data_IF_160733667617
#
_entry.id   IF_160733667617
#
_cell.length_a   1.000
_cell.length_b   1.000
_cell.length_c   1.000
_cell.angle_alpha   90.00
_cell.angle_beta   90.00
_cell.angle_gamma   90.00
#
_symmetry.space_group_name_H-M   'P 1'
#
loop_
_entity.id
_entity.type
_entity.pdbx_description
1 polymer ?
#
# COMPACT_ATOMS: atom_id res chain seq x y z
N UNK A 1 -14.78 24.77 -10.16
CA UNK A 1 -13.48 25.02 -8.98
C UNK A 1 -12.59 25.34 -10.82
N UNK A 2 -12.44 24.22 -11.80
CA UNK A 2 -11.48 24.26 -12.92
C UNK A 2 -11.21 25.45 -13.49
N UNK A 3 -9.97 25.83 -13.23
CA UNK A 3 -9.75 27.64 -13.90
C UNK A 3 -9.35 27.96 -12.69
N UNK A 4 -9.74 27.89 -11.62
CA UNK A 4 -9.61 28.68 -11.00
C UNK A 4 -7.96 28.81 -10.23
N UNK A 5 -7.66 29.80 -9.87
CA UNK A 5 -6.36 30.34 -9.56
C UNK A 5 -6.19 30.24 -7.93
N UNK A 6 -5.55 29.77 -7.10
CA UNK A 6 -5.43 29.82 -5.89
C UNK A 6 -4.02 30.67 -5.86
N UNK A 7 -4.02 31.84 -4.51
CA UNK A 7 -2.87 32.56 -4.52
C UNK A 7 -2.44 33.28 -5.59
N UNK A 8 -2.92 33.31 -6.64
CA UNK A 8 -2.42 33.89 -7.80
C UNK A 8 -1.25 33.19 -8.10
N UNK A 9 -0.98 31.94 -8.03
CA UNK A 9 0.02 31.08 -8.28
C UNK A 9 -0.41 29.50 -8.85
N UNK A 10 -1.51 28.89 -7.85
CA UNK A 10 -2.13 27.91 -8.53
C UNK A 10 -3.55 27.33 -9.40
N UNK A 11 -3.12 27.20 -10.47
CA UNK A 11 -4.31 27.09 -10.96
C UNK A 11 -4.88 25.15 -11.04
N UNK A 12 -6.47 25.40 -10.97
CA UNK A 12 -6.68 24.02 -11.08
C UNK A 12 -6.95 23.50 -11.60
N UNK A 13 -6.63 22.28 -12.26
CA UNK A 13 -7.37 21.95 -13.30
C UNK A 13 -7.88 20.75 -13.28
N UNK A 14 -8.00 19.78 -12.42
CA UNK A 14 -8.84 18.78 -12.37
C UNK A 14 -8.90 17.84 -10.78
N UNK A 15 -10.09 17.38 -10.77
CA UNK A 15 -10.34 17.13 -9.69
C UNK A 15 -10.15 15.52 -9.10
N UNK A 16 -9.14 15.28 -8.11
CA UNK A 16 -8.41 13.91 -7.99
C UNK A 16 -9.30 13.30 -7.29
N UNK A 17 -9.93 13.85 -6.36
CA UNK A 17 -10.84 12.98 -5.70
C UNK A 17 -11.49 14.41 -4.09
N UNK A 18 -12.61 13.74 -3.56
CA UNK A 18 -13.18 14.49 -2.73
C UNK A 18 -13.26 13.57 -1.70
N UNK A 19 -13.56 14.79 -0.32
CA UNK A 19 -13.59 13.68 1.19
C UNK A 19 -14.70 14.75 1.40
N UNK A 20 -14.81 13.88 3.14
CA UNK A 20 -16.03 14.60 3.91
C UNK A 20 -15.66 15.75 3.90
N UNK A 21 -14.28 16.59 4.32
CA UNK A 21 -13.59 17.09 4.88
C UNK A 21 -12.79 18.50 3.75
N UNK A 22 -12.26 17.90 2.88
CA UNK A 22 -11.61 18.43 1.91
C UNK A 22 -11.70 17.76 0.56
N UNK A 23 -11.08 19.07 -0.81
CA UNK A 23 -11.22 18.17 -1.72
C UNK A 23 -9.48 18.19 -2.81
N UNK A 24 -9.33 16.72 -2.88
CA UNK A 24 -7.92 17.06 -3.69
C UNK A 24 -7.51 17.26 -5.16
N UNK A 25 -7.12 18.50 -5.86
CA UNK A 25 -6.99 18.71 -7.52
C UNK A 25 -5.72 18.42 -7.95
N UNK A 26 -5.48 18.09 -9.16
CA UNK A 26 -4.72 18.07 -9.95
C UNK A 26 -4.35 19.96 -10.04
N UNK A 27 -3.14 20.67 -10.03
CA UNK A 27 -2.82 22.36 -10.31
C UNK A 27 -1.90 22.27 -11.21
N UNK A 28 -1.76 23.03 -11.86
CA UNK A 28 0.11 23.94 -12.38
C UNK A 28 0.21 24.82 -11.29
N UNK A 29 1.70 24.49 -10.89
CA UNK A 29 2.14 26.28 -10.20
C UNK A 29 2.73 27.06 -11.42
N UNK A 30 1.87 28.10 -11.81
CA UNK A 30 2.28 29.08 -13.07
C UNK A 30 3.28 29.48 -12.72
N UNK A 31 4.41 29.75 -11.70
CA UNK A 31 5.35 30.14 -11.85
C UNK A 31 6.42 28.88 -11.71
N UNK A 32 6.42 28.20 -11.34
CA UNK A 32 7.64 26.92 -11.41
C UNK A 32 7.28 26.37 -12.83
N UNK A 33 5.92 26.41 -13.49
CA UNK A 33 5.40 25.51 -15.06
C UNK A 33 5.60 24.16 -13.99
N UNK A 34 5.06 23.64 -12.93
CA UNK A 34 5.18 22.42 -12.50
C UNK A 34 4.08 21.93 -12.44
N UNK A 35 3.79 20.38 -12.19
CA UNK A 35 2.27 19.72 -12.00
C UNK A 35 2.31 19.74 -10.57
N UNK A 36 0.89 19.84 -9.62
CA UNK A 36 1.22 19.89 -8.18
C UNK A 36 0.04 19.28 -7.98
N UNK A 37 -0.52 18.69 -6.10
CA UNK A 37 -1.56 18.42 -6.05
C UNK A 37 -1.69 19.46 -5.18
N UNK A 38 -3.21 19.77 -5.00
CA UNK A 38 -3.97 20.73 -3.95
C UNK A 38 -4.97 20.44 -3.06
N UNK A 39 -4.73 20.10 -2.05
CA UNK A 39 -5.71 19.53 -0.57
C UNK A 39 -6.73 21.23 -0.20
N UNK A 40 -7.45 21.07 -0.41
CA UNK A 40 -8.08 22.21 0.03
C UNK A 40 -9.53 22.19 0.47
N UNK A 41 -9.38 22.50 2.09
CA UNK A 41 -10.28 22.22 2.47
C UNK A 41 -11.83 22.66 2.15
N UNK A 42 -13.21 22.29 3.18
CA UNK A 42 -13.97 22.93 2.31
C UNK A 42 -14.33 24.05 3.05
N UNK A 43 -15.13 24.83 2.57
CA UNK A 43 -15.47 26.18 3.16
C UNK A 43 -16.29 26.42 4.53
N UNK A 44 -17.36 25.13 4.05
CA UNK A 44 -18.17 24.81 5.57
C UNK A 44 -17.13 23.90 6.65
N UNK A 45 -15.99 23.79 6.64
CA UNK A 45 -15.78 22.97 7.66
C UNK A 45 -15.56 24.36 9.19
N UNK A 46 -15.76 23.59 10.16
CA UNK A 46 -16.01 24.65 11.51
C UNK A 46 -14.52 24.72 11.94
N UNK A 47 -14.34 26.03 12.68
CA UNK A 47 -13.28 26.56 13.23
C UNK A 47 -12.36 25.27 13.61
N UNK A 48 -12.71 24.40 14.43
CA UNK A 48 -11.64 23.32 15.07
C UNK A 48 -11.04 22.30 14.09
N UNK A 49 -12.14 22.05 12.85
CA UNK A 49 -11.77 21.74 11.46
C UNK A 49 -10.47 22.39 10.60
N UNK A 50 -10.34 23.17 10.70
CA UNK A 50 -9.32 24.30 10.17
C UNK A 50 -7.95 24.51 10.95
N UNK A 51 -8.05 24.42 12.07
CA UNK A 51 -6.64 24.54 13.03
C UNK A 51 -6.22 22.94 13.16
N UNK A 52 -6.65 22.14 12.73
CA UNK A 52 -6.66 20.78 12.87
C UNK A 52 -5.49 20.19 11.38
N UNK A 53 -5.95 21.22 10.40
CA UNK A 53 -5.75 21.09 8.93
C UNK A 53 -4.82 21.63 9.18
N UNK A 54 -4.26 22.65 9.73
CA UNK A 54 -2.80 23.45 9.85
C UNK A 54 -2.10 22.54 10.79
N UNK A 55 -2.41 22.26 11.59
CA UNK A 55 -1.33 21.51 12.18
C UNK A 55 -1.03 20.53 11.51
N UNK A 56 -1.91 19.35 10.97
CA UNK A 56 -1.65 18.42 10.03
C UNK A 56 -0.36 19.14 9.05
N UNK A 57 -0.72 20.12 8.03
CA UNK A 57 0.75 21.00 7.34
C UNK A 57 2.01 20.78 7.78
N UNK A 58 2.02 21.62 8.99
CA UNK A 58 2.74 21.76 10.10
C UNK A 58 3.47 20.33 10.46
N UNK A 59 3.21 19.04 10.70
CA UNK A 59 3.81 18.10 10.49
C UNK A 59 4.70 17.58 9.44
N UNK A 60 3.51 17.30 8.15
CA UNK A 60 3.50 17.10 7.05
C UNK A 60 5.33 18.07 6.85
N UNK A 61 5.37 19.26 6.89
CA UNK A 61 6.06 19.86 5.97
C UNK A 61 7.57 19.90 6.56
N UNK A 62 7.75 19.10 7.86
CA UNK A 62 8.95 18.82 8.52
C UNK A 62 9.38 17.56 7.61
N UNK A 63 8.46 16.32 7.59
CA UNK A 63 9.01 15.14 7.00
C UNK A 63 9.78 15.56 5.29
N UNK A 64 10.62 14.89 5.63
CA UNK A 64 11.50 14.23 4.05
C UNK A 64 11.53 13.11 4.32
N UNK A 65 11.17 12.04 3.21
CA UNK A 65 11.65 10.98 2.91
C UNK A 65 10.99 10.14 1.68
N UNK A 66 11.63 9.84 0.87
CA UNK A 66 11.72 9.58 -0.45
C UNK A 66 10.30 8.53 -0.62
N UNK A 67 9.69 8.05 0.11
CA UNK A 67 8.66 7.08 0.31
C UNK A 67 7.33 7.93 1.24
N UNK A 68 7.78 9.01 1.43
CA UNK A 68 6.35 9.86 2.09
C UNK A 68 6.11 11.30 0.92
N UNK A 69 5.01 11.63 0.57
CA UNK A 69 4.35 12.58 -0.08
C UNK A 69 4.64 14.07 0.81
N UNK A 70 5.33 14.51 -0.42
CA UNK A 70 5.96 16.07 0.16
C UNK A 70 5.06 17.16 -0.08
N UNK A 71 5.14 17.81 1.54
CA UNK A 71 4.34 18.94 1.17
C UNK A 71 5.07 20.24 0.89
N UNK A 72 4.63 21.04 -0.13
CA UNK A 72 5.74 22.40 -1.24
C UNK A 72 5.40 23.57 -0.43
N UNK A 73 3.83 23.39 -0.56
CA UNK A 73 3.13 24.92 0.57
C UNK A 73 2.14 25.21 0.88
N UNK A 74 1.81 26.85 1.25
CA UNK A 74 0.73 26.46 2.77
C UNK A 74 0.00 27.70 2.07
N UNK A 75 -1.27 28.17 1.97
CA UNK A 75 -1.86 29.11 1.68
C UNK A 75 -2.80 29.23 1.84
N UNK A 76 -3.87 29.94 1.77
CA UNK A 76 -5.10 30.43 2.17
C UNK A 76 -6.17 31.06 1.11
N UNK A 77 -7.08 31.07 0.50
CA UNK A 77 -7.94 31.77 -0.06
C UNK A 77 -9.42 31.96 0.49
N UNK A 78 -9.49 33.19 0.44
CA UNK A 78 -11.37 33.24 1.18
C UNK A 78 -11.87 33.03 2.41
N UNK A 79 -10.67 33.05 3.72
CA UNK A 79 -10.40 32.15 4.59
C UNK A 79 -10.38 30.68 4.28
N UNK A 80 -10.59 30.13 3.19
CA UNK A 80 -10.12 28.60 3.27
C UNK A 80 -8.99 27.84 2.88
N UNK A 81 -7.85 26.99 3.89
CA UNK A 81 -6.53 27.10 3.97
C UNK A 81 -6.70 25.99 2.31
N UNK A 82 -5.53 25.87 2.31
CA UNK A 82 -5.21 24.78 1.25
C UNK A 82 -3.32 24.75 1.34
N UNK A 83 -3.50 23.39 1.44
CA UNK A 83 -2.12 22.96 0.89
C UNK A 83 -1.53 22.44 -0.52
N UNK A 84 -0.11 22.62 -0.68
CA UNK A 84 0.13 22.03 -1.98
C UNK A 84 1.28 20.75 -1.86
N UNK A 85 1.15 19.77 -2.45
CA UNK A 85 1.98 18.81 -2.26
C UNK A 85 2.72 17.89 -3.55
N UNK A 86 3.33 17.22 -3.69
CA UNK A 86 3.92 16.77 -5.08
C UNK A 86 3.07 16.12 -5.77
N UNK A 87 3.06 15.74 -7.16
CA UNK A 87 1.83 15.12 -7.72
C UNK A 87 2.26 13.74 -7.70
N UNK A 88 1.82 12.85 -7.17
CA UNK A 88 1.95 11.37 -7.62
C UNK A 88 1.45 10.78 -8.53
N UNK A 89 2.63 10.45 -9.97
CA UNK A 89 1.33 9.91 -11.01
C UNK A 89 1.60 8.33 -11.22
N UNK A 90 0.35 7.30 -10.91
CA UNK A 90 0.92 5.78 -10.74
C UNK A 90 0.14 5.38 -10.24
N UNK A 91 -0.94 5.91 -9.32
CA UNK A 91 -2.29 5.25 -9.41
C UNK A 91 -1.76 4.75 -7.82
N UNK A 92 -2.77 3.50 -7.32
CA UNK A 92 -2.81 3.08 -5.82
C UNK A 92 -1.61 1.72 -5.57
N UNK A 93 -1.50 1.32 -4.77
CA UNK A 93 -0.59 0.50 -4.11
C UNK A 93 -1.22 -0.96 -4.33
N UNK A 94 -2.63 -0.87 -4.92
CA UNK A 94 -3.33 -1.83 -5.10
C UNK A 94 -3.28 -2.50 -6.39
N UNK A 95 -2.99 -1.55 -7.47
CA UNK A 95 -2.22 -1.78 -8.47
C UNK A 95 -0.69 -2.64 -9.13
N UNK A 96 -0.58 -3.17 -7.71
CA UNK A 96 1.19 -3.53 -7.97
C UNK A 96 0.50 -5.37 -7.87
N UNK A 97 -0.62 -5.74 -7.46
CA UNK A 97 -1.11 -6.80 -7.48
C UNK A 97 -2.87 -7.75 -8.26
N UNK A 98 -3.19 -8.88 -8.49
CA UNK A 98 -2.40 -9.54 -7.02
C UNK A 98 -0.76 -10.19 -7.56
N UNK A 99 -0.50 -11.14 -6.39
CA UNK A 99 0.66 -11.41 -6.78
C UNK A 99 0.85 -12.50 -8.02
N UNK A 100 1.95 -12.42 -8.87
CA UNK A 100 2.32 -13.27 -9.89
C UNK A 100 3.69 -13.61 -9.82
N UNK A 101 4.11 -14.79 -10.42
CA UNK A 101 5.54 -15.12 -10.54
C UNK A 101 6.52 -14.21 -11.62
N UNK A 102 7.41 -13.94 -10.77
CA UNK A 102 8.04 -13.01 -11.84
C UNK A 102 8.45 -11.36 -11.31
N UNK A 103 8.60 -10.53 -12.18
CA UNK A 103 9.40 -9.65 -11.56
C UNK A 103 8.18 -8.38 -10.72
N UNK A 104 6.32 -8.60 -10.91
CA UNK A 104 5.61 -8.50 -10.58
C UNK A 104 5.54 -8.41 -9.32
N UNK A 105 5.36 -9.94 -8.63
CA UNK A 105 5.81 -10.06 -7.35
C UNK A 105 7.03 -9.63 -6.51
N UNK A 106 8.15 -9.55 -7.85
CA UNK A 106 9.04 -8.66 -6.91
C UNK A 106 9.16 -7.46 -6.34
N UNK A 107 8.39 -6.32 -7.41
CA UNK A 107 8.07 -5.14 -7.04
C UNK A 107 7.12 -5.00 -6.24
N UNK A 108 6.09 -5.91 -5.54
CA UNK A 108 5.22 -5.97 -4.30
C UNK A 108 5.95 -5.75 -3.29
N UNK A 109 7.08 -7.17 -3.26
CA UNK A 109 7.95 -6.91 -1.88
C UNK A 109 9.08 -5.50 -1.65
N UNK A 110 9.73 -5.31 -2.53
CA UNK A 110 10.28 -4.33 -2.82
C UNK A 110 9.45 -2.51 -2.04
N UNK A 111 8.07 -2.26 -3.12
CA UNK A 111 7.51 -2.02 -2.47
C UNK A 111 6.99 -1.61 -0.97
N UNK A 112 6.63 -3.04 -0.41
CA UNK A 112 6.47 -3.03 0.66
C UNK A 112 7.60 -2.74 1.73
N UNK A 113 8.68 -3.06 1.43
CA UNK A 113 10.08 -3.20 2.37
C UNK A 113 9.89 -1.33 2.27
N UNK A 114 10.29 -0.38 1.16
CA UNK A 114 9.91 0.81 0.92
C UNK A 114 8.60 1.49 2.09
N UNK A 115 7.15 0.59 2.09
CA UNK A 115 6.15 1.78 2.81
C UNK A 115 7.10 1.26 4.45
N UNK A 116 7.47 0.04 4.58
CA UNK A 116 7.84 -0.35 6.18
C UNK A 116 9.06 1.05 6.23
N UNK A 117 9.94 1.68 5.57
CA UNK A 117 11.13 2.40 5.73
C UNK A 117 10.33 3.71 5.86
N UNK A 118 9.17 3.93 5.05
CA UNK A 118 8.72 5.27 5.20
C UNK A 118 7.50 5.15 6.56
N UNK A 119 6.98 3.91 7.15
CA UNK A 119 6.62 4.54 8.33
C UNK A 119 7.18 4.46 9.54
N UNK A 120 8.55 3.62 9.74
CA UNK A 120 9.68 4.02 10.71
C UNK A 120 10.32 5.09 10.43
N UNK A 121 10.13 5.95 9.56
CA UNK A 121 10.36 7.24 9.81
C UNK A 121 9.58 8.19 10.49
N UNK A 122 8.44 8.13 9.88
CA UNK A 122 7.40 8.30 10.73
C UNK A 122 7.30 7.96 12.16
N UNK A 123 7.09 6.99 12.12
CA UNK A 123 7.36 6.63 13.42
C UNK A 123 8.31 7.40 14.97
N UNK A 124 9.40 6.97 14.06
CA UNK A 124 10.96 7.99 15.10
C UNK A 124 10.58 9.37 14.73
N UNK A 125 9.47 9.84 14.67
CA UNK A 125 9.41 11.38 14.67
C UNK A 125 7.51 11.39 15.68
N UNK A 126 7.51 10.45 16.12
CA UNK A 126 6.31 10.25 17.00
C UNK A 126 5.10 10.64 16.67
N UNK A 127 4.88 10.43 15.11
CA UNK A 127 3.77 9.74 14.28
C UNK A 127 3.41 8.74 13.74
N UNK A 128 1.93 8.47 14.10
CA UNK A 128 1.26 7.06 13.69
C UNK A 128 0.45 7.81 12.36
N UNK A 129 0.07 6.84 11.61
CA UNK A 129 -0.74 6.95 10.32
C UNK A 129 -1.89 6.90 10.47
N UNK A 130 -2.24 5.72 10.96
CA UNK A 130 -4.13 5.44 11.95
C UNK A 130 -4.82 5.08 10.95
N UNK A 131 -4.75 5.43 9.36
CA UNK A 131 -5.91 5.13 8.40
C UNK A 131 -4.77 4.71 7.08
N UNK A 132 -3.93 3.56 7.43
CA UNK A 132 -3.33 3.43 6.54
C UNK A 132 -3.77 2.34 5.27
N UNK A 133 -4.39 2.66 4.08
CA UNK A 133 -4.98 2.03 3.38
C UNK A 133 -4.72 1.96 1.87
N UNK A 134 -4.55 1.33 0.55
CA UNK A 134 -4.43 1.12 -0.44
C UNK A 134 -4.62 2.63 -1.38
N UNK A 135 -5.61 3.36 -0.77
CA UNK A 135 -5.60 4.67 -1.23
C UNK A 135 -4.45 5.68 -0.68
N UNK A 136 -3.92 5.51 0.03
CA UNK A 136 -3.06 6.28 1.12
C UNK A 136 -1.36 5.77 0.52
N UNK A 137 -1.72 5.17 -0.06
CA UNK A 137 0.46 4.51 -0.30
C UNK A 137 -0.25 4.59 -1.88
N UNK A 138 0.44 5.49 -2.74
CA UNK A 138 -0.02 6.14 -3.88
C UNK A 138 1.92 5.46 -4.60
N UNK A 139 1.60 5.26 -5.78
CA UNK A 139 2.76 5.19 -6.82
C UNK A 139 3.04 5.99 -7.59
N UNK A 140 4.43 6.20 -8.05
CA UNK A 140 5.38 7.11 -9.13
C UNK A 140 4.92 6.10 -10.40
N UNK A 141 5.38 6.68 -10.87
CA UNK A 141 5.21 6.03 -12.65
C UNK A 141 6.31 5.36 -12.79
N UNK A 142 7.43 5.51 -12.11
CA UNK A 142 7.97 3.89 -11.90
C UNK A 142 8.21 2.87 -11.40
N UNK A 143 6.78 2.99 -10.17
CA UNK A 143 6.69 2.45 -9.08
C UNK A 143 6.85 2.20 -7.71
N UNK A 144 7.57 3.20 -7.40
CA UNK A 144 7.51 3.67 -6.17
C UNK A 144 6.70 4.05 -5.29
N UNK A 145 6.91 3.27 -3.87
CA UNK A 145 5.41 3.58 -3.41
C UNK A 145 5.76 4.84 -2.63
N UNK A 146 4.58 5.67 -2.43
CA UNK A 146 4.94 7.31 -1.83
C UNK A 146 3.18 7.34 -0.38
N UNK A 147 3.63 7.09 0.53
CA UNK A 147 2.31 7.06 1.78
C UNK A 147 2.09 9.10 1.72
N UNK A 148 0.84 8.76 2.06
CA UNK A 148 0.32 10.24 2.16
C UNK A 148 -1.03 9.91 2.94
N UNK A 149 -1.36 11.03 3.33
CA UNK A 149 -2.67 11.44 4.57
C UNK A 149 -2.58 10.89 5.72
N UNK A 150 -1.35 10.62 6.77
CA UNK A 150 -1.26 10.09 7.67
C UNK A 150 -1.88 11.49 8.58
N UNK A 151 -2.60 10.72 9.85
CA UNK A 151 -2.63 11.59 11.51
C UNK A 151 -3.55 12.45 10.96
N UNK A 152 -4.63 12.50 9.88
CA UNK A 152 -6.03 12.95 10.50
C UNK A 152 -6.81 12.72 11.52
N UNK A 153 -6.81 11.20 11.87
CA UNK A 153 -7.39 10.60 12.50
C UNK A 153 -6.80 10.97 14.18
N UNK A 154 -5.92 11.53 14.69
CA UNK A 154 -5.63 11.73 16.05
C UNK A 154 -6.13 12.98 16.37
N UNK A 155 -6.05 14.31 15.48
CA UNK A 155 -6.00 15.65 15.98
C UNK A 155 -7.56 15.69 15.59
N UNK A 156 -8.28 14.94 15.17
CA UNK A 156 -9.99 14.50 15.46
C UNK A 156 -10.40 13.44 16.37
N UNK A 157 -9.43 13.13 17.42
CA UNK A 157 -10.06 11.91 18.38
C UNK A 157 -9.74 12.42 20.27
N UNK A 158 -9.73 14.21 20.77
CA UNK A 158 -10.22 14.83 21.58
C UNK A 158 -11.70 13.96 21.48
N UNK A 159 -12.36 14.00 20.91
CA UNK A 159 -13.85 13.36 21.22
C UNK A 159 -13.76 11.95 21.73
N UNK A 160 -13.91 11.70 22.52
CA UNK A 160 -14.48 10.14 23.12
C UNK A 160 -15.19 10.01 22.95
N UNK A 161 -15.61 8.69 22.09
CA UNK A 161 -16.75 7.93 21.26
C UNK A 161 -16.38 7.55 20.07
N UNK A 162 -15.63 6.66 19.53
CA UNK A 162 -15.53 5.99 18.73
C UNK A 162 -16.71 4.98 18.16
N UNK A 163 -17.72 5.19 18.96
CA UNK A 163 -18.65 3.88 18.92
C UNK A 163 -20.28 4.77 19.02
N UNK A 164 -20.37 6.22 19.40
CA UNK A 164 -21.55 6.60 19.70
C UNK A 164 -22.23 7.55 18.72
N UNK A 165 -22.31 7.12 17.24
CA UNK A 165 -23.22 7.75 16.12
C UNK A 165 -23.18 7.05 14.93
N UNK A 166 -22.77 5.86 15.12
CA UNK A 166 -22.90 4.09 14.10
C UNK A 166 -22.15 4.76 12.54
N UNK A 167 -21.15 5.78 12.54
CA UNK A 167 -20.36 6.20 11.53
C UNK A 167 -18.76 5.30 12.20
N UNK A 168 -18.49 4.22 11.58
CA UNK A 168 -17.77 3.64 11.74
C UNK A 168 -16.21 4.37 10.98
N UNK A 169 -15.56 5.41 12.29
CA UNK A 169 -14.44 6.04 11.11
C UNK A 169 -13.01 5.30 10.91
N UNK A 170 -12.83 5.47 9.90
CA UNK A 170 -11.65 5.02 9.07
C UNK A 170 -12.57 3.95 8.08
N UNK A 171 -11.50 3.56 7.57
CA UNK A 171 -11.78 2.08 7.16
C UNK A 171 -12.05 1.04 7.50
N UNK A 172 -12.89 0.42 7.72
CA UNK A 172 -12.51 -0.71 8.70
C UNK A 172 -12.43 -2.27 8.18
N UNK A 173 -11.97 -2.17 6.87
CA UNK A 173 -11.25 -3.30 6.11
C UNK A 173 -9.58 -3.31 6.63
N UNK A 174 -9.19 -2.40 6.89
CA UNK A 174 -7.50 -2.39 7.49
C UNK A 174 -7.35 -1.82 8.60
N UNK A 175 -8.35 -1.83 9.93
CA UNK A 175 -8.41 -1.85 10.56
C UNK A 175 -7.71 -2.08 11.59
N UNK A 176 -6.62 -1.58 12.77
CA UNK A 176 -6.04 -2.64 13.62
C UNK A 176 -6.74 -3.20 15.06
N UNK A 177 -6.78 -4.07 15.45
CA UNK A 177 -7.50 -4.78 16.73
C UNK A 177 -7.83 -3.81 17.58
N UNK A 178 -6.42 -3.05 18.42
CA UNK A 178 -6.75 -2.20 19.03
C UNK A 178 -7.64 -0.94 18.84
N UNK A 179 -7.30 -0.48 17.52
CA UNK A 179 -8.21 0.47 17.11
C UNK A 179 -9.48 0.38 17.11
N UNK A 180 -10.04 -0.89 16.63
CA UNK A 180 -11.50 -1.09 16.70
C UNK A 180 -12.04 -1.60 17.90
N UNK A 181 -11.15 -1.57 19.04
CA UNK A 181 -11.44 -1.45 20.55
C UNK A 181 -11.35 -0.21 21.06
N UNK A 182 -11.13 0.68 20.44
CA UNK A 182 -10.48 2.08 20.95
C UNK A 182 -9.71 2.32 22.43
N UNK A 183 -8.56 1.56 21.99
CA UNK A 183 -7.22 1.31 22.87
C UNK A 183 -6.56 2.34 22.63
N UNK A 184 -5.70 2.90 23.50
CA UNK A 184 -4.29 3.51 22.30
C UNK A 184 -3.34 2.92 21.60
N UNK A 185 -3.19 3.55 20.80
CA UNK A 185 -2.39 2.88 19.38
C UNK A 185 -0.91 3.66 19.49
N UNK A 186 -0.03 2.37 19.17
CA UNK A 186 0.95 2.49 19.12
C UNK A 186 1.64 2.25 17.79
N UNK A 187 2.83 3.07 17.22
CA UNK A 187 3.65 2.26 15.88
C UNK A 187 3.20 0.57 15.22
N UNK A 188 2.73 -0.03 16.11
CA UNK A 188 2.07 -1.74 15.72
C UNK A 188 0.67 -1.08 14.96
N UNK A 189 0.15 -0.61 15.50
CA UNK A 189 -1.11 -0.40 14.71
C UNK A 189 -1.01 -0.66 13.10
N UNK A 190 -0.28 0.67 12.50
CA UNK A 190 -0.02 0.76 11.30
C UNK A 190 0.79 -0.18 10.61
N UNK A 191 1.25 -1.10 11.25
CA UNK A 191 2.19 -2.32 10.64
C UNK A 191 0.95 -3.57 10.43
N UNK A 192 -0.26 -3.38 11.24
CA UNK A 192 -1.52 -3.85 10.88
C UNK A 192 -1.97 -3.48 9.97
N UNK A 193 -1.93 -2.38 9.82
CA UNK A 193 -2.71 -2.05 8.44
C UNK A 193 -2.03 -2.11 7.36
N UNK A 194 -0.92 -2.09 7.39
CA UNK A 194 -0.45 -2.84 6.55
C UNK A 194 -0.02 -3.99 5.64
N UNK A 195 -0.21 -4.75 7.03
CA UNK A 195 -0.67 -6.37 6.85
C UNK A 195 -1.26 -6.40 6.05
N UNK A 196 -2.92 -5.72 6.50
CA UNK A 196 -3.66 -5.51 5.84
C UNK A 196 -4.05 -5.49 4.31
N UNK A 197 -3.27 -4.52 3.73
CA UNK A 197 -2.95 -3.57 2.65
C UNK A 197 -2.56 -4.64 1.73
N UNK A 198 -1.14 -5.45 2.08
CA UNK A 198 -0.35 -6.48 1.43
C UNK A 198 -1.14 -8.00 1.50
N UNK A 199 -2.20 -8.01 2.49
CA UNK A 199 -2.88 -9.13 2.06
C UNK A 199 -3.75 -8.96 1.15
N UNK A 200 -4.39 -7.82 1.11
CA UNK A 200 -5.13 -7.69 -0.15
C UNK A 200 -4.15 -8.16 -1.15
N UNK A 201 -3.04 -6.97 -1.64
CA UNK A 201 -2.55 -6.51 -2.93
C UNK A 201 -2.15 -8.05 -3.31
N UNK A 202 -1.50 -8.96 -2.32
CA UNK A 202 -1.59 -10.60 -2.98
C UNK A 202 -2.31 -10.98 -3.35
N UNK A 203 -3.49 -11.28 -2.76
CA UNK A 203 -4.79 -12.06 -2.71
C UNK A 203 -5.70 -11.57 -3.81
N UNK A 204 -6.05 -10.18 -3.83
CA UNK A 204 -6.94 -9.43 -4.93
C UNK A 204 -8.08 -9.39 -3.65
N UNK A 205 -8.24 -9.84 -2.70
CA UNK A 205 -9.31 -9.55 -1.51
C UNK A 205 -8.83 -9.20 -0.41
N UNK A 206 -9.30 -8.49 0.56
CA UNK A 206 -8.79 -8.02 1.71
C UNK A 206 -8.54 -9.80 2.86
N UNK A 207 -8.02 -9.26 4.30
CA UNK A 207 -7.68 -10.64 5.29
C UNK A 207 -9.68 -10.92 5.56
N UNK A 208 -10.04 -9.63 5.47
CA UNK A 208 -11.81 -10.04 6.72
C UNK A 208 -12.94 -9.37 5.76
N UNK A 209 -13.78 -9.92 5.19
CA UNK A 209 -15.26 -9.45 4.51
C UNK A 209 -16.15 -9.79 5.58
N UNK A 210 -17.54 -9.29 5.67
CA UNK A 210 -18.68 -8.81 6.19
C UNK A 210 -19.93 -8.24 5.32
N UNK A 211 -20.98 -8.11 5.94
CA UNK A 211 -22.11 -7.56 5.73
C UNK A 211 -22.31 -6.32 6.14
N UNK A 212 -21.80 -5.90 6.91
CA UNK A 212 -21.61 -4.59 7.72
C UNK A 212 -19.92 -3.95 8.24
N UNK A 213 -19.80 -3.05 8.77
CA UNK A 213 -18.36 -2.40 9.27
C UNK A 213 -18.78 -3.11 10.57
N UNK A 214 -19.05 -3.48 11.37
CA UNK A 214 -19.29 -4.20 12.88
C UNK A 214 -18.99 -5.56 12.48
N UNK A 215 -19.43 -6.25 11.74
CA UNK A 215 -18.93 -7.47 11.18
C UNK A 215 -17.20 -7.73 10.90
N UNK A 216 -16.76 -6.77 10.17
CA UNK A 216 -15.65 -6.42 9.72
C UNK A 216 -14.40 -6.16 10.75
N UNK A 217 -15.15 -4.96 11.77
CA UNK A 217 -14.38 -4.90 12.85
C UNK A 217 -14.18 -6.27 14.24
N UNK A 218 -15.37 -7.15 14.08
CA UNK A 218 -15.45 -8.47 14.59
C UNK A 218 -13.83 -8.98 14.44
N UNK A 219 -14.49 -9.54 13.04
CA UNK A 219 -13.33 -10.44 12.65
C UNK A 219 -12.05 -9.84 12.75
N UNK A 220 -11.33 -8.83 12.43
CA UNK A 220 -9.91 -8.00 12.80
C UNK A 220 -10.01 -8.50 14.33
N UNK A 221 -10.62 -8.19 14.88
CA UNK A 221 -10.54 -8.45 17.03
C UNK A 221 -10.22 -10.29 16.88
N UNK A 222 -11.35 -10.79 16.42
CA UNK A 222 -11.25 -12.60 16.73
C UNK A 222 -11.26 -13.40 16.12
N UNK A 223 -11.05 -13.42 14.99
CA UNK A 223 -10.79 -14.07 13.89
C UNK A 223 -9.74 -14.29 13.48
N UNK A 224 -8.84 -15.58 13.04
CA UNK A 224 -7.60 -15.61 11.96
C UNK A 224 -7.92 -15.56 10.91
N UNK A 225 -7.14 -14.53 10.12
CA UNK A 225 -7.20 -14.41 8.71
C UNK A 225 -7.36 -15.91 7.73
N UNK A 226 -7.50 -15.82 6.62
CA UNK A 226 -7.38 -17.01 6.10
C UNK A 226 -5.75 -16.93 5.55
N UNK A 227 -5.16 -18.02 4.99
CA UNK A 227 -3.83 -18.80 4.83
C UNK A 227 -3.65 -17.57 3.52
N UNK A 228 -2.78 -16.61 3.11
CA UNK A 228 -3.11 -16.30 1.73
C UNK A 228 -3.15 -16.87 0.17
N UNK A 229 -2.26 -18.41 0.45
CA UNK A 229 -2.26 -19.33 0.31
C UNK A 229 -3.42 -20.22 -0.79
N UNK A 230 -4.26 -20.08 0.34
CA UNK A 230 -5.77 -20.32 0.48
C UNK A 230 -6.50 -19.98 -0.97
N UNK A 231 -6.03 -18.72 -1.18
CA UNK A 231 -6.61 -17.62 -2.19
C UNK A 231 -6.19 -17.44 -3.11
N UNK A 232 -4.40 -17.40 -3.18
CA UNK A 232 -4.00 -17.12 -4.40
C UNK A 232 -2.22 -18.27 -4.06
N UNK A 233 -2.30 -19.33 -4.84
CA UNK A 233 -0.93 -20.84 -4.67
C UNK A 233 0.16 -20.28 -4.82
N UNK A 234 0.17 -19.45 -5.51
CA UNK A 234 1.79 -18.70 -6.30
C UNK A 234 2.27 -17.90 -5.31
N UNK A 235 1.78 -17.28 -3.92
CA UNK A 235 2.31 -16.75 -3.07
C UNK A 235 3.59 -17.56 -2.24
N UNK A 236 4.45 -17.03 -2.15
CA UNK A 236 5.67 -18.52 -1.44
C UNK A 236 5.42 -17.67 -0.05
N UNK A 237 5.70 -18.92 0.69
CA UNK A 237 5.17 -19.35 2.14
C UNK A 237 6.32 -18.27 2.97
N UNK A 238 7.26 -17.72 2.74
CA UNK A 238 7.96 -16.80 3.28
C UNK A 238 7.23 -15.68 3.36
N UNK A 239 6.59 -15.62 2.26
CA UNK A 239 5.98 -14.15 1.75
C UNK A 239 4.57 -13.90 2.75
N UNK A 240 4.02 -14.98 3.03
CA UNK A 240 2.50 -15.00 3.28
C UNK A 240 2.84 -15.55 5.09
N UNK A 241 3.86 -15.85 5.89
CA UNK A 241 3.98 -15.59 6.68
C UNK A 241 4.80 -14.41 7.50
N UNK A 242 5.34 -13.52 6.85
CA UNK A 242 5.41 -12.72 6.69
C UNK A 242 4.53 -11.03 6.81
N UNK A 243 3.33 -11.70 5.83
CA UNK A 243 2.19 -10.88 5.64
C UNK A 243 1.16 -11.21 7.28
N UNK A 244 0.90 -12.64 7.13
CA UNK A 244 0.45 -13.17 8.36
C UNK A 244 0.86 -12.35 9.71
N UNK A 245 2.05 -12.36 10.17
CA UNK A 245 2.63 -11.51 11.31
C UNK A 245 2.71 -10.47 11.07
N UNK A 246 2.28 -9.38 10.27
CA UNK A 246 2.00 -8.05 10.61
C UNK A 246 0.38 -8.32 10.98
N UNK A 247 -0.07 -9.12 11.03
CA UNK A 247 -1.90 -9.63 11.21
C UNK A 247 -2.10 -9.95 12.50
N UNK A 248 -1.06 -10.22 12.89
CA UNK A 248 -0.99 -10.72 14.69
C UNK A 248 -2.22 -9.59 15.45
N UNK A 249 -2.63 -10.70 16.40
CA UNK A 249 -3.70 -9.84 16.95
C UNK A 249 -3.25 -8.65 18.11
N UNK A 250 -2.09 -9.09 18.64
CA UNK A 250 -1.41 -9.09 19.99
C UNK A 250 -0.66 -7.72 19.15
N UNK A 251 -0.48 -6.13 19.11
CA UNK A 251 0.33 -5.43 18.83
C UNK A 251 1.99 -6.00 18.93
N UNK A 252 2.25 -6.66 20.13
CA UNK A 252 3.86 -7.11 20.69
C UNK A 252 4.29 -7.74 19.47
N UNK A 253 3.37 -9.01 19.31
CA UNK A 253 3.39 -10.15 18.52
C UNK A 253 3.85 -9.08 17.13
N UNK A 254 3.77 -8.19 16.52
CA UNK A 254 3.98 -8.06 14.94
C UNK A 254 5.50 -7.51 14.74
N UNK A 255 5.97 -7.78 13.91
CA UNK A 255 7.64 -7.28 13.55
C UNK A 255 7.50 -5.96 13.46
N UNK A 256 8.74 -5.49 13.16
CA UNK A 256 8.22 -3.85 13.00
C UNK A 256 9.86 -3.54 12.12
N UNK A 257 10.72 -4.40 11.77
CA UNK A 257 11.59 -3.78 10.98
C UNK A 257 11.69 -3.94 9.61
N UNK A 258 11.74 -3.49 8.72
CA UNK A 258 11.46 -3.25 7.41
C UNK A 258 12.52 -5.13 6.68
N UNK A 259 13.44 -5.19 7.31
CA UNK A 259 14.28 -6.32 6.94
C UNK A 259 13.10 -7.52 7.09
N UNK A 260 11.66 -7.55 7.60
CA UNK A 260 11.01 -8.61 7.09
C UNK A 260 10.38 -9.16 5.47
N UNK A 261 10.49 -7.85 4.83
CA UNK A 261 10.25 -8.95 3.62
C UNK A 261 11.85 -9.29 2.55
N UNK A 262 12.87 -8.68 3.56
CA UNK A 262 14.21 -8.65 2.92
C UNK A 262 14.40 -9.99 2.38
N UNK A 263 14.46 -11.20 3.68
CA UNK A 263 14.85 -12.81 3.17
C UNK A 263 13.65 -13.05 2.25
N UNK A 264 11.83 -13.29 2.43
CA UNK A 264 11.60 -13.43 1.64
C UNK A 264 11.77 -12.93 0.08
N UNK A 265 11.95 -11.73 -0.65
CA UNK A 265 12.29 -11.07 -1.28
C UNK A 265 13.28 -11.90 -2.14
N UNK A 266 14.74 -11.88 -1.19
CA UNK A 266 16.16 -12.76 -1.52
C UNK A 266 15.78 -14.21 -2.16
N UNK A 267 14.62 -15.30 -1.32
CA UNK A 267 14.27 -16.49 -1.76
C UNK A 267 13.19 -16.19 -2.81
N UNK A 268 12.90 -15.43 -2.98
CA UNK A 268 12.12 -15.22 -4.66
C UNK A 268 12.66 -14.75 -5.72
N UNK A 269 13.42 -14.42 -5.61
CA UNK A 269 14.74 -13.55 -6.58
C UNK A 269 15.70 -14.67 -6.54
N UNK A 270 16.41 -15.92 -5.62
CA UNK A 270 17.25 -16.74 -5.90
C UNK A 270 16.43 -18.06 -6.74
N UNK A 271 14.91 -17.86 -6.38
CA UNK A 271 14.49 -19.10 -6.55
C UNK A 271 13.93 -18.83 -8.39
N UNK A 272 14.06 -17.69 -8.66
CA UNK A 272 13.80 -17.05 -9.84
C UNK A 272 14.63 -17.45 -10.82
N UNK A 273 15.84 -17.02 -10.07
CA UNK A 273 16.78 -17.03 -10.93
C UNK A 273 17.62 -19.02 -10.66
N UNK A 274 17.41 -19.69 -10.68
CA UNK A 274 17.27 -21.01 -10.14
C UNK A 274 16.63 -21.88 -11.17
N UNK A 275 15.24 -21.25 -11.29
CA UNK A 275 14.33 -21.88 -12.54
C UNK A 275 14.89 -21.86 -13.65
N UNK A 276 14.75 -23.00 -14.49
CA UNK A 276 15.94 -22.85 -15.47
C UNK A 276 15.19 -22.01 -16.78
N UNK A 277 15.04 -21.12 -17.29
CA UNK A 277 14.14 -20.58 -18.11
C UNK A 277 14.49 -21.66 -19.57
N UNK A 278 13.53 -22.59 -20.01
CA UNK A 278 13.49 -23.45 -21.31
C UNK A 278 13.87 -22.27 -22.23
N UNK A 279 15.28 -22.20 -22.92
CA UNK A 279 15.65 -21.44 -24.00
C UNK A 279 15.96 -22.73 -24.98
N UNK A 280 15.76 -22.88 -26.38
CA UNK A 280 16.41 -23.53 -26.88
C UNK A 280 17.91 -23.73 -27.25
N UNK A 281 18.85 -22.81 -26.64
CA UNK A 281 20.10 -22.89 -26.83
C UNK A 281 20.80 -23.46 -25.70
N UNK A 282 20.39 -24.23 -25.27
CA UNK A 282 21.43 -24.94 -24.16
C UNK A 282 21.65 -26.37 -24.44
N UNK A 283 22.85 -26.60 -25.31
CA UNK A 283 23.78 -27.78 -25.51
C UNK A 283 23.82 -28.68 -24.21
N UNK A 284 22.87 -29.42 -23.16
CA UNK A 284 22.74 -29.88 -22.51
C UNK A 284 24.03 -30.78 -21.90
N UNK A 285 25.55 -29.93 -21.54
CA UNK A 285 26.56 -30.69 -20.67
C UNK A 285 26.18 -30.41 -19.20
N UNK A 286 25.45 -31.58 -18.34
CA UNK A 286 25.37 -31.70 -17.48
C UNK A 286 26.18 -32.40 -16.70
N UNK A 287 27.50 -32.60 -15.75
CA UNK A 287 28.82 -33.20 -15.10
C UNK A 287 27.89 -34.54 -14.76
N UNK A 288 26.61 -34.64 -13.95
CA UNK A 288 26.10 -35.92 -13.54
C UNK A 288 25.10 -36.30 -14.03
N UNK A 289 24.52 -35.78 -15.53
CA UNK A 289 23.29 -36.08 -16.17
C UNK A 289 24.34 -37.45 -17.40
N UNK A 290 23.31 -38.94 -17.10
CA UNK A 290 23.76 -39.73 -17.77
C UNK A 290 24.76 -39.14 -19.27
N UNK A 291 25.79 -40.34 -19.31
CA UNK A 291 26.44 -40.35 -20.57
C UNK A 291 25.19 -39.93 -21.80
N UNK A 292 25.44 -39.47 -23.06
CA UNK A 292 24.15 -39.93 -23.71
C UNK A 292 24.56 -40.88 -24.72
N UNK A 293 25.57 -41.11 -24.83
CA UNK A 293 26.10 -42.07 -25.52
C UNK A 293 25.89 -43.76 -25.19
N UNK A 294 25.54 -44.07 -23.85
CA UNK A 294 24.92 -44.54 -23.13
C UNK A 294 23.25 -44.63 -22.64
N UNK A 295 22.58 -43.87 -22.97
CA UNK A 295 21.68 -43.51 -23.53
C UNK A 295 20.54 -44.85 -24.72
N UNK A 296 19.82 -45.56 -23.87
CA UNK A 296 18.68 -46.51 -25.11
C UNK A 296 17.42 -45.71 -25.08
N UNK A 297 16.98 -45.87 -26.09
CA UNK A 297 15.02 -45.56 -26.02
C UNK A 297 14.86 -46.77 -25.27
N UNK A 298 14.47 -46.48 -23.71
CA UNK A 298 13.56 -47.53 -23.43
C UNK A 298 11.97 -47.62 -23.43
N UNK A 299 11.67 -46.38 -24.43
CA UNK A 299 10.17 -46.49 -24.77
C UNK A 299 10.03 -45.14 -25.63
N UNK A 300 8.80 -45.25 -26.58
CA UNK A 300 8.33 -44.11 -27.05
C UNK A 300 6.76 -44.04 -26.16
N UNK A 301 6.22 -43.37 -26.23
CA UNK A 301 4.83 -43.15 -25.54
C UNK A 301 4.40 -41.99 -26.44
N UNK A 302 3.56 -42.57 -27.23
CA UNK A 302 2.60 -41.67 -28.55
C UNK A 302 1.63 -41.06 -27.54
N UNK A 303 1.86 -39.74 -27.70
CA UNK A 303 0.79 -38.39 -26.69
C UNK A 303 -0.38 -38.19 -26.94
N UNK A 304 -0.63 -38.79 -28.48
CA UNK A 304 -2.06 -38.76 -29.32
C UNK A 304 -2.41 -37.50 -29.37
N UNK A 305 -2.12 -36.65 -30.24
CA UNK A 305 -2.96 -35.33 -30.28
C UNK A 305 -1.91 -34.02 -30.35
N UNK A 306 -2.01 -33.05 -31.22
CA UNK A 306 -1.25 -32.04 -31.36
C UNK A 306 -0.93 -31.44 -30.13
N UNK A 307 0.14 -31.37 -29.94
CA UNK A 307 0.98 -30.12 -29.03
C UNK A 307 1.16 -28.75 -29.34
N UNK A 308 0.14 -28.64 -30.02
CA UNK A 308 -0.34 -26.99 -30.20
C UNK A 308 0.52 -25.87 -29.33
N UNK A 309 1.63 -25.00 -29.69
CA UNK A 309 2.14 -24.29 -28.86
C UNK A 309 1.56 -22.84 -28.99
N UNK A 310 1.44 -22.41 -27.77
CA UNK A 310 0.90 -21.18 -27.51
C UNK A 310 1.44 -20.16 -28.78
N UNK A 311 1.10 -19.68 -29.55
CA UNK A 311 1.55 -18.59 -30.68
C UNK A 311 0.73 -18.81 -31.94
N UNK A 312 -0.26 -20.04 -32.69
CA UNK A 312 -0.96 -20.07 -33.53
C UNK A 312 -2.53 -20.02 -33.44
N UNK A 313 -3.21 -19.39 -32.74
CA UNK A 313 -4.45 -18.81 -33.38
C UNK A 313 -4.82 -17.63 -32.67
#
# INVERSE_FOLDING_TARGET
MTGMVLGGRYRLEASLGSGGMAEVWRAVDERLGRKVAVKLLHPRALPPERERFLLEVRALSRLFHPGIVQVLDLGEVEGCPYFVMELVEGGTFDRLGPFEEGPEGERILEAAIQVMEALAHLHAQGILHRDLTPKNILLTKEGHPKVMDFGLAYLLQESHHLTRTGYTLGTPTYMAPEQAKGLPLTPRADLYSLGAVLYRTLTGKPPFEGENDQAILFQHVYESPKPPQALNPTIPSGVAEAVLSLLAKHPEERPSHPSLFKSPLQEFQALRLATPRAGSSRSGHYPLAPDPRRLSLKGKVDLGGEAAWPGEM
#
